data_IF_717954142274
#
_entry.id   IF_717954142274
#
_cell.length_a   1.000
_cell.length_b   1.000
_cell.length_c   1.000
_cell.angle_alpha   90.00
_cell.angle_beta   90.00
_cell.angle_gamma   90.00
#
_symmetry.space_group_name_H-M   'P 1'
#
loop_
_entity.id
_entity.type
_entity.pdbx_description
1 polymer ?
#
# COMPACT_ATOMS: atom_id res chain seq x y z
N UNK A 1 12.92 22.15 58.93
CA UNK A 1 14.10 22.49 57.57
C UNK A 1 13.19 21.20 56.66
N UNK A 2 12.28 21.52 56.05
CA UNK A 2 11.75 21.14 54.53
C UNK A 2 12.13 21.70 53.40
N UNK A 3 12.63 21.00 53.18
CA UNK A 3 13.65 21.38 51.75
C UNK A 3 12.60 21.25 50.58
N UNK A 4 11.83 22.75 49.72
CA UNK A 4 10.99 22.52 48.29
C UNK A 4 11.63 21.95 47.36
N UNK A 5 10.97 20.71 46.96
CA UNK A 5 11.17 20.20 45.79
C UNK A 5 10.93 20.87 44.61
N UNK A 6 11.84 21.24 43.87
CA UNK A 6 11.62 22.48 42.64
C UNK A 6 11.07 21.24 41.54
N UNK A 7 9.95 21.56 40.83
CA UNK A 7 9.48 20.79 40.34
C UNK A 7 9.68 20.97 38.67
N UNK A 8 10.88 22.03 38.72
CA UNK A 8 11.47 22.59 36.79
C UNK A 8 12.67 21.54 36.75
N UNK A 9 12.72 20.15 36.58
CA UNK A 9 13.69 19.58 35.85
C UNK A 9 13.45 18.64 35.18
N UNK A 10 11.82 18.41 34.46
CA UNK A 10 11.47 17.07 34.15
C UNK A 10 11.04 17.27 32.71
N UNK A 11 12.45 17.76 31.87
CA UNK A 11 12.15 18.08 30.45
C UNK A 11 11.55 17.45 29.84
N UNK A 12 10.66 17.57 29.03
CA UNK A 12 10.13 16.50 28.10
C UNK A 12 10.78 16.49 26.90
N UNK A 13 11.78 15.02 27.12
CA UNK A 13 12.15 14.15 26.34
C UNK A 13 11.42 13.87 25.06
N UNK A 14 10.64 14.54 24.59
CA UNK A 14 9.91 13.84 23.06
C UNK A 14 11.13 13.19 22.56
N UNK A 15 10.82 12.26 22.12
CA UNK A 15 11.95 11.51 21.07
C UNK A 15 12.16 12.25 19.98
N UNK A 16 13.29 12.57 19.55
CA UNK A 16 13.66 13.10 18.37
C UNK A 16 13.10 12.74 17.30
N UNK A 17 12.11 13.55 16.90
CA UNK A 17 11.54 13.16 15.46
C UNK A 17 12.97 12.53 14.17
N UNK A 18 12.75 11.53 13.49
CA UNK A 18 13.75 11.88 12.83
C UNK A 18 13.54 12.39 11.28
N UNK A 19 14.59 12.77 10.72
CA UNK A 19 14.06 13.59 9.60
C UNK A 19 13.80 12.37 8.10
N UNK A 20 13.46 12.99 7.16
CA UNK A 20 13.05 12.01 5.62
C UNK A 20 14.63 11.34 5.38
N UNK A 21 15.53 11.93 5.64
CA UNK A 21 16.81 11.83 4.57
C UNK A 21 17.52 10.63 6.22
N UNK A 22 16.96 10.88 7.31
CA UNK A 22 17.55 9.79 8.23
C UNK A 22 16.86 8.50 8.01
N UNK A 23 15.54 8.82 7.69
CA UNK A 23 14.47 7.37 7.29
C UNK A 23 15.14 6.65 6.26
N UNK A 24 15.23 7.82 5.55
CA UNK A 24 15.87 7.26 4.00
C UNK A 24 17.08 6.30 3.96
N UNK A 25 17.88 7.17 4.65
CA UNK A 25 19.60 6.30 4.83
C UNK A 25 18.91 4.96 5.39
N UNK A 26 18.17 4.90 6.70
CA UNK A 26 17.94 3.72 7.29
C UNK A 26 17.50 2.71 6.69
N UNK A 27 16.29 2.83 5.86
CA UNK A 27 15.74 1.91 4.97
C UNK A 27 16.00 1.88 3.42
N UNK A 28 17.42 2.33 3.38
CA UNK A 28 17.86 2.44 1.98
C UNK A 28 18.25 0.81 1.28
N UNK A 29 18.47 0.28 1.90
CA UNK A 29 18.64 -1.19 1.71
C UNK A 29 17.25 -1.87 0.86
N UNK A 30 16.59 -1.95 1.75
CA UNK A 30 15.33 -2.70 1.83
C UNK A 30 14.58 -1.57 0.33
N UNK A 31 14.13 -0.38 0.46
CA UNK A 31 13.68 0.54 -0.47
C UNK A 31 14.50 0.26 -2.16
N UNK A 32 15.45 0.12 -2.25
CA UNK A 32 16.55 -0.08 -3.43
C UNK A 32 15.79 -2.10 -3.74
N UNK A 33 15.74 -2.94 -2.67
CA UNK A 33 15.20 -3.80 -3.53
C UNK A 33 13.82 -3.65 -4.59
N UNK A 34 12.88 -3.02 -2.95
CA UNK A 34 11.52 -2.94 -3.84
C UNK A 34 11.28 -2.18 -5.01
N UNK A 35 12.20 -1.03 -5.45
CA UNK A 35 12.71 -0.48 -6.43
C UNK A 35 12.80 -1.70 -7.44
N UNK A 36 13.69 -2.80 -7.27
CA UNK A 36 14.82 -3.49 -8.44
C UNK A 36 13.28 -4.64 -8.56
N UNK A 37 13.00 -4.75 -7.80
CA UNK A 37 11.96 -5.76 -7.83
C UNK A 37 10.54 -4.93 -8.83
N UNK A 38 10.23 -3.91 -8.46
CA UNK A 38 9.43 -2.52 -9.27
C UNK A 38 10.06 -2.28 -10.43
N UNK A 39 11.45 -2.79 -10.94
CA UNK A 39 11.32 -1.84 -12.28
C UNK A 39 11.78 -3.44 -12.81
N UNK A 40 11.80 -4.52 -12.57
CA UNK A 40 11.44 -6.03 -13.10
C UNK A 40 9.69 -6.33 -13.30
N UNK A 41 8.14 -5.09 -12.72
CA UNK A 41 7.63 -5.25 -12.97
C UNK A 41 6.74 -5.16 -14.03
N UNK A 42 5.99 -6.17 -14.64
CA UNK A 42 5.37 -5.53 -15.86
C UNK A 42 3.81 -5.10 -15.81
N UNK A 43 3.43 -4.20 -16.72
CA UNK A 43 2.28 -3.50 -16.40
C UNK A 43 1.23 -4.16 -15.87
N UNK A 44 0.77 -3.85 -14.47
CA UNK A 44 -0.72 -4.65 -14.03
C UNK A 44 -1.71 -3.67 -14.20
N UNK A 45 -2.92 -4.22 -14.86
CA UNK A 45 -4.49 -3.55 -15.09
C UNK A 45 -5.25 -4.43 -14.54
N UNK A 46 -6.12 -3.42 -14.54
CA UNK A 46 -7.50 -3.87 -13.53
C UNK A 46 -8.73 -4.97 -14.96
N UNK A 47 -8.11 -4.38 -15.88
CA UNK A 47 -9.13 -5.03 -17.41
C UNK A 47 -8.67 -6.62 -17.45
N UNK A 48 -7.85 -6.91 -16.68
CA UNK A 48 -7.05 -8.71 -16.95
C UNK A 48 -8.14 -9.46 -16.08
N UNK A 49 -8.67 -8.99 -15.14
CA UNK A 49 -9.86 -9.74 -14.54
C UNK A 49 -11.22 -9.21 -14.46
N UNK A 50 -11.89 -10.12 -13.83
CA UNK A 50 -13.54 -9.40 -14.01
C UNK A 50 -14.30 -10.25 -12.88
N UNK A 51 -14.95 -9.34 -12.21
CA UNK A 51 -15.44 -10.39 -10.95
C UNK A 51 -17.14 -10.66 -11.43
N UNK A 52 -17.75 -11.81 -11.47
CA UNK A 52 -19.18 -13.00 -12.02
C UNK A 52 -20.03 -11.90 -10.62
N UNK A 53 -19.78 -11.11 -9.75
CA UNK A 53 -20.66 -10.66 -9.04
C UNK A 53 -20.75 -9.03 -9.32
N UNK A 54 -19.57 -8.70 -10.62
CA UNK A 54 -19.69 -6.96 -10.38
C UNK A 54 -20.77 -6.82 -11.79
N UNK A 55 -21.68 -5.83 -11.40
CA UNK A 55 -22.41 -4.77 -12.73
C UNK A 55 -22.20 -4.12 -13.53
N UNK A 56 -20.49 -4.11 -12.96
CA UNK A 56 -19.90 -2.99 -14.39
C UNK A 56 -19.18 -3.56 -15.33
N UNK A 57 -18.49 -2.67 -15.92
CA UNK A 57 -18.05 -3.10 -17.58
C UNK A 57 -16.52 -3.55 -16.85
N UNK A 58 -15.43 -4.06 -18.14
CA UNK A 58 -14.00 -4.09 -17.65
C UNK A 58 -13.36 -3.21 -16.83
N UNK A 59 -13.32 -1.76 -16.97
CA UNK A 59 -12.97 -0.53 -16.67
C UNK A 59 -13.27 -0.72 -15.56
N UNK A 60 -14.24 -1.04 -14.80
CA UNK A 60 -15.01 -0.96 -13.48
C UNK A 60 -14.43 -1.14 -12.44
N UNK A 61 -13.34 -0.95 -11.36
CA UNK A 61 -12.83 -1.59 -10.22
C UNK A 61 -14.13 -2.24 -9.56
N UNK A 62 -13.87 -3.13 -8.99
CA UNK A 62 -14.98 -4.07 -8.16
C UNK A 62 -14.32 -4.69 -7.20
N UNK A 63 -14.61 -4.40 -6.12
CA UNK A 63 -14.71 -5.27 -4.28
C UNK A 63 -15.36 -5.91 -3.62
N UNK A 64 -15.05 -6.94 -3.05
CA UNK A 64 -15.99 -7.46 -1.86
C UNK A 64 -15.49 -6.47 -0.48
N UNK A 65 -16.01 -5.94 0.33
CA UNK A 65 -15.72 -5.83 1.75
C UNK A 65 -15.69 -6.95 2.85
N UNK A 66 -14.56 -7.19 2.89
CA UNK A 66 -13.58 -7.54 3.88
C UNK A 66 -14.34 -8.69 4.75
N UNK A 67 -15.34 -8.42 5.55
CA UNK A 67 -16.16 -8.95 6.35
C UNK A 67 -17.57 -9.61 6.34
N UNK A 68 -17.63 -9.62 4.51
CA UNK A 68 -19.13 -9.93 4.29
C UNK A 68 -19.07 -11.24 3.71
N UNK A 69 -20.10 -12.20 4.13
CA UNK A 69 -20.22 -13.51 4.32
C UNK A 69 -21.89 -13.96 3.84
N UNK A 70 -21.30 -15.07 2.73
CA UNK A 70 -22.56 -15.66 2.24
C UNK A 70 -23.80 -16.10 3.88
N UNK A 71 -24.59 -15.88 3.84
CA UNK A 71 -25.45 -16.32 4.74
C UNK A 71 -26.22 -17.63 5.18
N UNK A 72 -25.79 -18.37 5.88
CA UNK A 72 -26.16 -19.92 6.07
C UNK A 72 -27.73 -20.00 6.09
N UNK A 73 -28.27 -19.42 6.41
CA UNK A 73 -29.48 -19.07 6.83
C UNK A 73 -30.33 -19.23 5.58
N UNK A 74 -29.62 -19.03 4.40
CA UNK A 74 -30.55 -18.77 3.49
C UNK A 74 -29.87 -19.86 2.09
N UNK A 75 -30.79 -20.34 0.85
CA UNK A 75 -30.46 -21.37 0.29
C UNK A 75 -29.70 -20.44 -0.77
N UNK A 76 -29.30 -19.64 -1.23
CA UNK A 76 -28.88 -18.75 -2.27
C UNK A 76 -27.82 -17.87 -1.25
N UNK A 77 -27.87 -18.02 -0.06
CA UNK A 77 -26.19 -17.07 0.64
C UNK A 77 -26.46 -15.88 0.72
N UNK A 78 -27.68 -15.30 0.27
CA UNK A 78 -28.35 -13.92 0.24
C UNK A 78 -29.17 -13.45 0.99
N UNK A 79 -29.23 -12.12 1.79
CA UNK A 79 -28.24 -11.49 1.11
C UNK A 79 -27.04 -11.63 2.32
N UNK A 80 -25.44 -11.06 1.99
CA UNK A 80 -24.32 -11.32 2.65
C UNK A 80 -25.02 -10.77 3.96
N UNK A 81 -24.04 -11.80 5.42
CA UNK A 81 -24.35 -11.42 6.38
C UNK A 81 -22.61 -10.81 6.94
N UNK A 82 -22.81 -9.55 8.02
CA UNK A 82 -21.24 -9.28 8.54
C UNK A 82 -21.18 -10.12 9.64
N UNK A 83 -19.26 -10.50 9.59
CA UNK A 83 -18.43 -11.29 10.15
C UNK A 83 -17.24 -10.26 10.94
N UNK A 84 -17.51 -9.06 11.86
CA UNK A 84 -15.98 -8.72 11.78
C UNK A 84 -15.47 -9.07 12.44
N UNK A 85 -14.14 -8.91 11.71
CA UNK A 85 -12.86 -9.37 12.24
C UNK A 85 -12.62 -10.18 11.31
N UNK A 86 -13.80 -10.62 10.65
CA UNK A 86 -13.15 -12.18 9.52
C UNK A 86 -13.15 -12.05 8.42
N UNK A 87 -12.06 -12.24 7.66
CA UNK A 87 -11.95 -11.57 6.10
C UNK A 87 -12.55 -12.74 5.50
N UNK A 88 -13.24 -12.78 4.49
CA UNK A 88 -13.90 -14.01 3.91
C UNK A 88 -12.86 -14.02 2.86
N UNK A 89 -12.72 -15.63 2.65
CA UNK A 89 -11.76 -16.10 1.84
C UNK A 89 -12.54 -16.24 0.20
N UNK A 90 -13.57 -15.99 0.17
CA UNK A 90 -14.12 -16.13 -0.97
C UNK A 90 -14.09 -14.85 -1.92
N UNK A 91 -13.99 -13.97 -1.17
CA UNK A 91 -14.09 -12.61 -1.76
C UNK A 91 -12.87 -12.64 -2.99
N UNK A 92 -13.65 -11.85 -3.87
CA UNK A 92 -12.66 -11.38 -5.24
C UNK A 92 -11.64 -10.06 -4.86
N UNK A 93 -10.27 -10.74 -5.09
CA UNK A 93 -9.56 -9.31 -4.55
C UNK A 93 -8.41 -9.28 -5.41
N UNK A 94 -8.65 -9.77 -6.55
CA UNK A 94 -7.94 -9.62 -8.33
C UNK A 94 -7.58 -7.85 -8.42
N UNK A 95 -8.62 -7.04 -8.48
CA UNK A 95 -8.23 -6.03 -8.44
C UNK A 95 -7.55 -5.09 -7.51
N UNK A 96 -8.36 -5.61 -6.10
CA UNK A 96 -7.48 -4.66 -5.11
C UNK A 96 -6.08 -5.41 -4.68
N UNK A 97 -5.53 -6.54 -5.09
CA UNK A 97 -3.99 -6.91 -5.22
C UNK A 97 -3.51 -6.20 -6.45
N UNK A 98 -4.17 -5.37 -7.93
CA UNK A 98 -3.81 -4.95 -8.67
C UNK A 98 -3.39 -3.34 -8.51
N UNK A 99 -4.26 -3.13 -7.53
CA UNK A 99 -4.10 -1.55 -6.81
C UNK A 99 -2.83 -1.55 -6.24
N UNK A 100 -2.88 -2.55 -4.97
CA UNK A 100 -2.00 -2.50 -3.90
C UNK A 100 -0.30 -2.73 -4.79
N UNK A 101 -0.39 -4.04 -5.75
CA UNK A 101 1.11 -4.18 -6.62
C UNK A 101 1.53 -2.70 -7.38
N UNK A 102 0.55 -1.74 -7.90
CA UNK A 102 0.88 -0.53 -8.68
C UNK A 102 1.67 0.43 -7.43
N UNK A 103 0.47 0.62 -6.58
CA UNK A 103 0.57 1.79 -5.45
C UNK A 103 2.01 1.42 -4.42
N UNK A 104 2.51 0.21 -3.85
CA UNK A 104 3.63 -0.69 -3.59
C UNK A 104 4.63 -0.12 -4.41
N UNK A 105 4.64 -0.70 -6.09
CA UNK A 105 5.81 -0.12 -7.00
C UNK A 105 6.27 1.12 -7.19
N UNK A 106 5.22 2.10 -7.45
CA UNK A 106 5.18 3.53 -7.49
C UNK A 106 6.10 3.97 -6.57
N UNK A 107 5.53 3.91 -5.19
CA UNK A 107 5.80 4.24 -4.13
C UNK A 107 7.51 3.88 -3.66
N UNK A 108 7.63 2.92 -3.93
CA UNK A 108 9.43 2.03 -3.79
C UNK A 108 10.27 2.89 -4.77
N UNK A 109 9.71 2.81 -6.29
CA UNK A 109 10.08 3.73 -7.12
C UNK A 109 10.63 5.03 -7.01
N UNK A 110 9.58 6.29 -6.54
CA UNK A 110 9.85 7.22 -5.65
C UNK A 110 10.79 7.62 -4.85
N UNK A 111 10.48 6.41 -4.03
CA UNK A 111 11.33 6.64 -2.79
C UNK A 111 13.14 6.66 -3.48
N UNK A 112 13.09 5.49 -4.13
CA UNK A 112 14.18 5.24 -4.50
C UNK A 112 14.93 6.07 -5.31
N UNK A 113 13.90 7.29 -6.07
CA UNK A 113 14.22 8.37 -7.03
C UNK A 113 14.98 9.17 -5.74
N UNK A 114 14.18 9.82 -4.98
CA UNK A 114 14.22 10.62 -3.55
C UNK A 114 15.92 10.33 -3.38
N UNK A 115 16.09 9.31 -2.73
CA UNK A 115 16.90 8.26 -1.98
C UNK A 115 18.44 8.59 -3.11
N UNK A 116 18.46 8.22 -4.30
CA UNK A 116 19.21 8.50 -5.09
C UNK A 116 20.06 9.55 -5.30
N UNK A 117 19.32 10.79 -5.43
CA UNK A 117 19.57 12.39 -6.08
C UNK A 117 19.22 12.20 -7.40
N UNK A 118 19.69 13.01 -7.90
CA UNK A 118 19.72 13.58 -9.60
C UNK A 118 20.68 12.12 -10.37
N UNK A 119 20.55 11.90 -11.54
CA UNK A 119 21.06 10.99 -12.45
C UNK A 119 20.36 9.79 -12.80
N UNK A 120 21.30 8.87 -13.89
CA UNK A 120 20.97 7.44 -14.33
C UNK A 120 19.76 7.21 -14.37
N UNK A 121 20.07 6.39 -12.65
CA UNK A 121 18.98 5.72 -11.71
C UNK A 121 18.06 6.16 -11.24
N UNK A 122 18.20 7.64 -11.16
CA UNK A 122 16.45 7.97 -11.24
C UNK A 122 15.50 8.66 -12.28
N UNK A 123 16.46 8.83 -13.02
CA UNK A 123 15.73 8.82 -14.60
C UNK A 123 14.89 7.41 -15.12
N UNK A 124 15.73 6.04 -14.83
CA UNK A 124 15.58 4.94 -14.82
C UNK A 124 13.94 4.61 -14.07
N UNK A 125 14.14 4.85 -12.81
CA UNK A 125 12.44 4.68 -11.85
C UNK A 125 11.57 5.43 -12.19
N UNK A 126 11.96 7.29 -12.81
CA UNK A 126 11.16 7.74 -13.60
C UNK A 126 10.03 7.41 -14.48
N UNK A 127 10.77 7.02 -15.48
CA UNK A 127 10.26 6.10 -16.66
C UNK A 127 9.38 5.14 -16.63
N UNK A 128 9.87 4.05 -15.58
CA UNK A 128 9.32 3.25 -14.80
C UNK A 128 7.88 3.18 -14.75
N UNK A 129 8.11 4.30 -13.69
CA UNK A 129 7.28 4.93 -13.17
C UNK A 129 5.63 5.35 -14.09
N UNK A 130 6.10 6.39 -14.88
CA UNK A 130 5.40 6.78 -16.07
C UNK A 130 4.80 5.44 -17.10
N UNK A 131 5.88 4.53 -16.89
CA UNK A 131 5.19 3.32 -18.16
C UNK A 131 4.00 2.43 -16.97
N UNK A 132 4.16 2.43 -15.82
CA UNK A 132 3.55 1.25 -14.71
C UNK A 132 2.29 2.47 -15.26
N UNK A 133 1.86 3.55 -14.75
CA UNK A 133 0.72 4.30 -14.51
C UNK A 133 0.17 4.56 -15.71
N UNK A 134 0.40 4.59 -16.91
CA UNK A 134 0.18 4.76 -18.42
C UNK A 134 -0.99 3.75 -18.56
N UNK A 135 -0.60 2.88 -17.85
CA UNK A 135 -1.52 1.10 -18.50
C UNK A 135 -2.59 0.70 -17.51
N UNK A 136 -2.20 1.21 -15.96
CA UNK A 136 -3.35 0.69 -14.96
C UNK A 136 -4.39 1.14 -15.15
#
# INVERSE_FOLDING_TARGET
MWARINPAAAADASPKRLGWEEVGNTDRIRVHQAAQAALALAPVSIVKTSSPLSPGNVNDYYSNGDYWWPNPASADGLPFVRRDGQSNPGNFNDHRLAVRTLRDAVAALAAAAVISGPGNKTQKYLEKMAQLLAVF
#
